data_IF_748804771700
#
_entry.id   IF_748804771700
#
_cell.length_a   1.000
_cell.length_b   1.000
_cell.length_c   1.000
_cell.angle_alpha   90.00
_cell.angle_beta   90.00
_cell.angle_gamma   90.00
#
_symmetry.space_group_name_H-M   'P 1'
#
loop_
_entity.id
_entity.type
_entity.pdbx_description
1 polymer ?
#
# COMPACT_ATOMS: atom_id res chain seq x y z
N UNK A 1 43.86 -16.83 26.72
CA UNK A 1 43.21 -16.52 25.19
C UNK A 1 41.95 -16.81 25.08
N UNK A 2 40.17 -16.67 26.11
CA UNK A 2 39.06 -16.82 25.74
C UNK A 2 38.40 -15.49 25.42
N UNK A 3 39.16 -14.40 26.01
CA UNK A 3 38.85 -12.60 25.70
C UNK A 3 38.95 -12.27 24.50
N UNK A 4 39.64 -12.99 24.18
CA UNK A 4 39.85 -12.14 22.33
C UNK A 4 38.65 -12.77 21.45
N UNK A 5 38.43 -14.14 22.01
CA UNK A 5 37.65 -15.04 20.64
C UNK A 5 36.08 -14.25 21.27
N UNK A 6 35.32 -13.77 22.24
CA UNK A 6 34.36 -13.33 22.87
C UNK A 6 34.42 -11.72 22.28
N UNK A 7 35.40 -11.28 22.02
CA UNK A 7 34.77 -9.91 21.43
C UNK A 7 34.64 -9.67 20.24
N UNK A 8 35.39 -10.55 19.26
CA UNK A 8 35.32 -11.09 18.15
C UNK A 8 33.64 -11.69 17.53
N UNK A 9 33.22 -12.15 18.34
CA UNK A 9 31.65 -13.29 18.45
C UNK A 9 30.69 -12.09 18.15
N UNK A 10 31.19 -11.17 19.20
CA UNK A 10 30.31 -9.87 20.22
C UNK A 10 30.06 -8.88 18.78
N UNK A 11 31.55 -8.64 18.42
CA UNK A 11 31.42 -7.90 16.91
C UNK A 11 31.07 -8.54 15.64
N UNK A 12 30.87 -9.48 15.33
CA UNK A 12 30.34 -10.16 14.10
C UNK A 12 28.76 -10.37 14.46
N UNK A 13 28.58 -10.30 15.72
CA UNK A 13 27.24 -10.96 15.71
C UNK A 13 26.22 -9.52 15.76
N UNK A 14 26.90 -8.39 15.86
CA UNK A 14 26.43 -7.03 16.30
C UNK A 14 26.62 -6.64 15.00
N UNK A 15 27.79 -6.86 13.94
CA UNK A 15 27.68 -6.68 12.25
C UNK A 15 26.20 -7.07 11.70
N UNK A 16 26.33 -8.54 11.96
CA UNK A 16 25.56 -9.29 11.46
C UNK A 16 23.91 -9.04 11.56
N UNK A 17 23.77 -8.64 12.96
CA UNK A 17 22.34 -8.23 13.03
C UNK A 17 22.00 -6.61 12.70
N UNK A 18 22.84 -6.08 12.07
CA UNK A 18 22.70 -4.64 11.99
C UNK A 18 22.60 -5.24 9.97
N UNK A 19 23.08 -6.21 9.63
CA UNK A 19 22.77 -6.36 8.12
C UNK A 19 21.66 -7.13 7.81
N UNK A 20 21.28 -7.63 9.29
CA UNK A 20 19.88 -8.40 9.12
C UNK A 20 18.83 -7.55 9.08
N UNK A 21 19.05 -6.32 10.29
CA UNK A 21 17.86 -5.44 9.84
C UNK A 21 17.50 -4.64 9.16
N UNK A 22 19.00 -4.50 8.23
CA UNK A 22 18.64 -3.26 6.85
C UNK A 22 18.31 -4.37 5.87
N UNK A 23 18.58 -5.83 5.91
CA UNK A 23 17.88 -6.30 5.06
C UNK A 23 16.44 -6.33 5.12
N UNK A 24 15.98 -6.61 6.43
CA UNK A 24 14.19 -6.89 6.66
C UNK A 24 13.58 -5.40 6.13
N UNK A 25 14.08 -4.29 6.73
CA UNK A 25 13.62 -3.39 6.57
C UNK A 25 13.46 -3.01 4.77
N UNK A 26 14.34 -3.15 4.52
CA UNK A 26 14.20 -2.86 2.71
C UNK A 26 13.21 -4.06 2.21
N UNK A 27 13.33 -5.34 2.52
CA UNK A 27 11.84 -6.04 2.04
C UNK A 27 10.74 -5.60 2.67
N UNK A 28 10.22 -5.29 3.90
CA UNK A 28 9.19 -4.73 4.16
C UNK A 28 8.97 -3.25 3.38
N UNK A 29 9.76 -2.44 3.42
CA UNK A 29 9.60 -1.22 2.21
C UNK A 29 8.82 -1.68 0.90
N UNK A 30 9.92 -2.76 0.23
CA UNK A 30 9.26 -3.36 -0.77
C UNK A 30 7.65 -3.76 -0.83
N UNK A 31 7.19 -4.73 0.29
CA UNK A 31 6.39 -5.03 0.31
C UNK A 31 5.07 -3.80 0.80
N UNK A 32 5.15 -3.01 1.40
CA UNK A 32 4.43 -1.52 1.41
C UNK A 32 4.25 -1.37 0.17
N UNK A 33 5.33 -1.08 -0.49
CA UNK A 33 5.49 -0.37 -2.25
C UNK A 33 4.50 -1.09 -2.84
N UNK A 34 4.71 -2.74 -2.70
CA UNK A 34 3.85 -3.34 -3.92
C UNK A 34 2.13 -3.72 -3.48
N UNK A 35 2.05 -3.46 -2.54
CA UNK A 35 0.47 -3.35 -1.43
C UNK A 35 0.11 -2.38 -1.98
N UNK A 36 0.96 -1.23 -1.66
CA UNK A 36 0.45 0.60 -1.55
C UNK A 36 0.28 0.50 -3.02
N UNK A 37 1.14 -0.26 -4.07
CA UNK A 37 0.45 0.40 -6.04
C UNK A 37 -0.35 -0.56 -6.12
N UNK A 38 -0.77 -1.88 -5.90
CA UNK A 38 -1.66 -2.90 -6.51
C UNK A 38 -3.06 -2.01 -5.64
N UNK A 39 -3.29 -1.13 -4.11
CA UNK A 39 -4.25 -0.46 -3.45
C UNK A 39 -4.64 0.74 -4.87
N UNK A 40 -3.26 1.38 -4.80
CA UNK A 40 -3.67 2.27 -5.97
C UNK A 40 -4.71 2.17 -7.36
N UNK A 41 -3.89 1.17 -8.52
CA UNK A 41 -4.16 0.42 -8.96
C UNK A 41 -5.89 0.00 -8.63
N UNK A 42 -6.26 -1.02 -7.72
CA UNK A 42 -7.49 -1.32 -7.64
C UNK A 42 -8.76 -0.13 -7.29
N UNK A 43 -8.15 0.99 -6.73
CA UNK A 43 -8.79 2.01 -5.99
C UNK A 43 -8.96 3.00 -7.21
N UNK A 44 -7.75 3.52 -8.35
CA UNK A 44 -7.99 3.91 -9.45
C UNK A 44 -8.91 3.37 -10.23
N UNK A 45 -9.10 2.17 -10.33
CA UNK A 45 -10.10 1.31 -11.33
C UNK A 45 -11.58 1.02 -10.65
N UNK A 46 -11.48 1.60 -9.73
CA UNK A 46 -13.15 1.54 -8.84
C UNK A 46 -13.49 3.38 -8.77
N UNK A 47 -12.27 4.02 -8.67
CA UNK A 47 -12.99 5.79 -8.95
C UNK A 47 -13.42 5.65 -10.54
N UNK A 48 -12.57 5.14 -11.35
CA UNK A 48 -13.13 5.32 -12.30
C UNK A 48 -14.39 4.75 -12.88
N UNK A 49 -14.52 3.71 -12.31
CA UNK A 49 -15.65 2.80 -13.02
C UNK A 49 -17.31 4.11 -11.82
N UNK A 50 -16.93 4.36 -10.40
CA UNK A 50 -17.45 4.81 -9.86
C UNK A 50 -17.78 6.53 -10.53
N UNK A 51 -17.31 7.10 -10.97
CA UNK A 51 -17.31 8.79 -11.89
C UNK A 51 -17.99 8.48 -12.96
N UNK A 52 -17.81 7.29 -13.84
CA UNK A 52 -18.46 6.65 -15.03
C UNK A 52 -20.02 6.51 -14.89
N UNK A 53 -20.73 5.84 -13.54
CA UNK A 53 -21.44 4.94 -12.79
C UNK A 53 -22.38 6.75 -12.53
N UNK A 54 -21.92 7.79 -11.95
CA UNK A 54 -22.08 9.27 -11.32
C UNK A 54 -22.62 9.66 -12.67
N UNK A 55 -21.86 10.06 -13.68
CA UNK A 55 -22.14 10.27 -14.95
C UNK A 55 -23.07 9.78 -15.27
N UNK A 56 -23.46 8.14 -16.21
CA UNK A 56 -24.46 7.88 -16.06
C UNK A 56 -25.86 7.67 -15.54
N UNK A 57 -25.54 7.61 -14.31
CA UNK A 57 -26.53 8.38 -13.44
C UNK A 57 -27.47 9.74 -13.06
N UNK A 58 -26.35 10.62 -14.03
CA UNK A 58 -27.45 11.85 -13.77
C UNK A 58 -27.66 12.82 -15.45
N UNK A 59 -27.14 11.05 -16.34
CA UNK A 59 -27.57 11.52 -17.88
C UNK A 59 -28.68 10.90 -18.02
N UNK A 60 -29.23 10.00 -16.75
CA UNK A 60 -31.10 9.98 -16.66
C UNK A 60 -31.87 10.94 -16.61
N UNK A 61 -31.24 12.00 -15.84
CA UNK A 61 -32.17 13.11 -15.70
C UNK A 61 -32.38 13.97 -17.23
N UNK A 62 -33.90 13.98 -17.53
CA UNK A 62 -34.41 14.91 -18.32
C UNK A 62 -33.96 16.06 -18.75
N UNK A 63 -33.43 17.13 -19.33
CA UNK A 63 -32.99 18.06 -20.07
C UNK A 63 -31.40 18.67 -19.10
N UNK A 64 -30.46 17.80 -18.87
CA UNK A 64 -29.35 18.15 -18.62
C UNK A 64 -28.32 17.38 -19.20
N UNK A 65 -28.70 16.68 -20.52
CA UNK A 65 -28.08 15.91 -21.15
C UNK A 65 -26.51 17.12 -21.61
N UNK A 66 -26.85 18.44 -22.05
CA UNK A 66 -25.09 18.74 -22.64
C UNK A 66 -24.56 19.47 -21.26
N UNK A 67 -24.61 19.75 -20.32
CA UNK A 67 -24.37 20.44 -19.07
C UNK A 67 -23.22 19.18 -18.48
N UNK A 68 -23.78 17.76 -18.78
CA UNK A 68 -23.04 16.77 -18.03
C UNK A 68 -22.05 15.95 -18.67
N UNK A 69 -22.44 16.15 -20.26
CA UNK A 69 -21.30 15.67 -21.42
C UNK A 69 -19.86 16.78 -20.97
N UNK A 70 -20.18 17.68 -20.90
CA UNK A 70 -18.52 18.60 -20.30
C UNK A 70 -18.07 17.70 -18.66
N UNK A 71 -18.81 17.60 -17.98
CA UNK A 71 -18.69 17.43 -16.72
C UNK A 71 -17.96 15.79 -16.78
N UNK A 72 -18.18 14.60 -17.69
CA UNK A 72 -17.50 13.40 -17.72
C UNK A 72 -15.79 13.83 -18.36
N UNK A 73 -15.52 14.42 -18.61
CA UNK A 73 -14.43 14.93 -18.94
C UNK A 73 -13.58 15.72 -17.59
N UNK A 74 -14.06 16.08 -16.68
CA UNK A 74 -13.53 16.35 -15.23
C UNK A 74 -13.98 15.13 -14.58
N UNK A 75 -15.06 14.68 -14.61
CA UNK A 75 -14.88 13.94 -12.99
C UNK A 75 -14.16 12.61 -12.97
N UNK A 76 -14.43 12.14 -14.38
CA UNK A 76 -13.34 10.63 -14.71
C UNK A 76 -11.69 11.02 -14.36
N UNK A 77 -11.10 12.04 -14.62
CA UNK A 77 -10.19 12.07 -13.95
C UNK A 77 -10.20 12.32 -12.76
N UNK A 78 -10.69 13.12 -11.97
CA UNK A 78 -10.70 13.55 -10.56
C UNK A 78 -11.38 12.22 -9.88
N UNK A 79 -12.51 11.69 -10.09
CA UNK A 79 -12.13 9.92 -9.45
C UNK A 79 -11.55 8.97 -9.86
N UNK A 80 -10.80 9.09 -10.79
CA UNK A 80 -9.34 8.45 -10.78
C UNK A 80 -8.31 8.45 -9.87
N UNK A 81 -8.30 10.04 -9.43
CA UNK A 81 -7.32 10.71 -8.34
C UNK A 81 -8.07 10.35 -7.36
N UNK A 82 -9.21 10.94 -6.65
CA UNK A 82 -10.18 10.17 -5.48
C UNK A 82 -9.61 8.78 -4.65
N UNK A 83 -9.81 7.82 -6.47
CA UNK A 83 -9.62 6.54 -6.41
C UNK A 83 -8.28 6.02 -6.22
N UNK A 84 -7.13 6.88 -6.61
CA UNK A 84 -5.86 6.26 -6.50
C UNK A 84 -5.54 6.77 -4.81
N UNK A 85 -5.53 7.57 -4.35
CA UNK A 85 -5.73 8.37 -3.12
C UNK A 85 -6.05 7.17 -2.06
N UNK A 86 -7.71 6.67 -2.30
CA UNK A 86 -7.85 5.98 -1.25
C UNK A 86 -7.38 5.28 -1.03
N UNK A 87 -7.35 4.24 -2.26
CA UNK A 87 -6.39 2.98 -2.78
C UNK A 87 -5.19 3.05 -2.55
N UNK A 88 -4.19 3.73 -2.45
CA UNK A 88 -3.37 4.07 -1.34
C UNK A 88 -2.92 3.82 0.12
N UNK A 89 -3.66 4.65 0.91
CA UNK A 89 -3.92 4.76 1.86
C UNK A 89 -4.74 2.83 2.71
N UNK A 90 -5.67 2.72 2.11
CA UNK A 90 -6.45 1.05 2.12
C UNK A 90 -4.71 0.04 2.03
N UNK A 91 -4.15 0.42 1.04
CA UNK A 91 -2.80 -0.67 0.60
C UNK A 91 -1.91 -0.94 1.79
N UNK A 92 -1.52 0.63 2.14
CA UNK A 92 -0.65 0.76 3.17
C UNK A 92 -0.81 0.48 4.80
N UNK A 93 -2.30 0.26 5.04
CA UNK A 93 -2.75 0.16 6.03
C UNK A 93 -3.16 -1.65 6.01
N UNK A 94 -3.42 -2.11 5.31
CA UNK A 94 -3.06 -3.79 4.71
C UNK A 94 -1.70 -4.04 5.02
N UNK A 95 -0.63 -3.46 4.49
CA UNK A 95 0.25 -3.78 4.50
C UNK A 95 1.22 -3.83 5.94
N UNK A 96 0.41 -2.94 6.83
CA UNK A 96 1.20 -2.19 8.04
C UNK A 96 0.45 -4.08 8.87
N UNK A 97 -0.64 -3.98 8.59
CA UNK A 97 -1.59 -5.14 9.70
C UNK A 97 -0.47 -6.47 9.53
N UNK A 98 -0.61 -6.72 8.13
CA UNK A 98 0.25 -8.24 7.23
C UNK A 98 1.73 -8.03 8.02
N UNK A 99 2.30 -7.46 8.19
CA UNK A 99 3.51 -7.18 8.27
C UNK A 99 3.06 -7.67 9.79
N UNK A 100 2.69 -6.89 10.94
CA UNK A 100 1.96 -7.15 12.25
C UNK A 100 2.17 -8.50 12.58
N UNK A 101 0.94 -9.29 11.69
CA UNK A 101 0.71 -10.24 11.96
C UNK A 101 1.78 -11.37 11.59
N UNK A 102 2.19 -11.09 10.80
CA UNK A 102 3.47 -11.69 10.24
C UNK A 102 4.61 -12.09 11.78
N UNK A 103 4.58 -10.63 12.11
CA UNK A 103 5.61 -10.73 13.42
C UNK A 103 4.75 -11.52 14.50
N UNK A 104 3.59 -11.57 14.91
CA UNK A 104 3.12 -11.98 15.17
C UNK A 104 3.28 -14.16 15.75
N UNK A 105 2.91 -13.81 14.40
CA UNK A 105 3.30 -15.69 14.03
C UNK A 105 4.75 -16.00 14.56
N UNK A 106 5.42 -15.21 14.37
CA UNK A 106 7.14 -15.76 14.72
C UNK A 106 7.33 -15.81 16.13
N UNK A 107 6.35 -15.48 16.90
CA UNK A 107 6.40 -15.28 17.88
C UNK A 107 5.92 -16.67 18.80
N UNK A 108 5.00 -16.98 18.07
CA UNK A 108 4.35 -18.10 18.84
C UNK A 108 4.86 -19.26 18.66
N UNK A 109 5.62 -19.43 17.23
CA UNK A 109 6.18 -20.54 16.83
C UNK A 109 7.76 -20.85 18.11
N UNK A 110 8.13 -19.55 18.76
CA UNK A 110 8.97 -20.03 19.82
C UNK A 110 8.91 -20.23 21.26
N UNK A 111 8.12 -20.98 21.30
CA UNK A 111 7.15 -21.37 22.62
C UNK A 111 7.37 -22.84 22.81
#
# INVERSE_FOLDING_TARGET
>A
MKAKNMINLKAYSDINSENYGRSFLKRIYYYIKDLALIGALNGSLSGAIAAILANYGYISLPGFGPIIAIGIRLTLPAGIIIGVTIGLIIGIIISIIFNFLNICKFCDDKI
#
